data_IF_430239889342
#
_entry.id   IF_430239889342
#
_cell.length_a   1.000
_cell.length_b   1.000
_cell.length_c   1.000
_cell.angle_alpha   90.00
_cell.angle_beta   90.00
_cell.angle_gamma   90.00
#
_symmetry.space_group_name_H-M   'P 1'
#
loop_
_entity.id
_entity.type
_entity.pdbx_description
1 polymer ?
#
# COMPACT_ATOMS: atom_id res chain seq x y z
N UNK A 1 34.77 -65.85 21.58
CA UNK A 1 34.17 -64.75 22.45
C UNK A 1 34.46 -63.60 21.07
N UNK A 2 35.27 -63.56 20.51
CA UNK A 2 35.46 -62.51 19.73
C UNK A 2 34.32 -62.06 18.55
N UNK A 3 33.68 -63.43 17.49
CA UNK A 3 32.49 -63.47 17.14
C UNK A 3 31.07 -62.81 17.44
N UNK A 4 31.09 -62.62 18.94
CA UNK A 4 29.49 -61.80 19.24
C UNK A 4 29.91 -60.24 19.60
N UNK A 5 31.15 -60.06 19.65
CA UNK A 5 31.46 -58.73 19.96
C UNK A 5 31.49 -58.05 18.60
N UNK A 6 31.61 -58.33 17.71
CA UNK A 6 31.17 -57.84 16.05
C UNK A 6 29.83 -57.61 15.47
N UNK A 7 28.98 -58.70 16.55
CA UNK A 7 27.65 -58.48 15.79
C UNK A 7 26.82 -57.35 16.91
N UNK A 8 27.26 -57.47 17.76
CA UNK A 8 26.93 -56.23 18.54
C UNK A 8 27.36 -54.60 18.62
N UNK A 9 28.67 -54.68 18.03
CA UNK A 9 28.90 -53.54 17.47
C UNK A 9 28.20 -52.82 15.96
N UNK A 10 27.64 -53.74 15.05
CA UNK A 10 27.35 -53.89 13.77
C UNK A 10 25.68 -53.63 14.01
N UNK A 11 25.49 -53.65 14.84
CA UNK A 11 23.84 -53.64 15.72
C UNK A 11 23.89 -52.43 16.24
N UNK A 12 24.68 -51.18 16.77
CA UNK A 12 24.46 -50.19 17.34
C UNK A 12 24.97 -49.27 16.44
N UNK A 13 25.47 -49.44 15.20
CA UNK A 13 26.05 -48.90 14.32
C UNK A 13 24.87 -48.66 12.95
N UNK A 14 23.78 -49.69 13.45
CA UNK A 14 22.62 -49.23 12.13
C UNK A 14 21.50 -48.50 12.75
N UNK A 15 21.31 -48.61 14.05
CA UNK A 15 20.76 -47.51 14.87
C UNK A 15 20.59 -46.28 14.76
N UNK A 16 21.70 -45.54 14.90
CA UNK A 16 22.18 -44.29 15.02
C UNK A 16 21.88 -43.35 13.48
N UNK A 17 21.50 -43.63 12.95
CA UNK A 17 21.11 -43.22 11.84
C UNK A 17 19.78 -43.04 11.13
N UNK A 18 18.79 -43.13 12.08
CA UNK A 18 17.69 -42.46 12.05
C UNK A 18 16.75 -41.84 12.82
N UNK A 19 17.37 -40.36 12.92
CA UNK A 19 17.24 -39.59 13.75
C UNK A 19 17.77 -37.73 13.38
N UNK A 20 17.59 -37.79 11.95
CA UNK A 20 17.98 -36.79 11.47
C UNK A 20 16.19 -36.60 11.38
N UNK A 21 15.76 -35.97 12.36
CA UNK A 21 14.77 -35.15 12.18
C UNK A 21 14.90 -34.36 11.65
N UNK A 22 14.78 -33.56 10.65
CA UNK A 22 14.85 -32.45 9.83
C UNK A 22 13.93 -31.67 10.65
N UNK A 23 14.63 -30.04 11.56
CA UNK A 23 13.72 -29.34 12.07
C UNK A 23 13.69 -28.40 10.75
N UNK A 24 12.16 -28.67 10.53
CA UNK A 24 11.34 -28.00 9.66
C UNK A 24 11.30 -26.59 9.84
N UNK A 25 11.98 -25.90 8.64
CA UNK A 25 11.91 -24.42 9.47
C UNK A 25 10.28 -23.99 9.45
N UNK A 26 10.26 -22.92 10.15
CA UNK A 26 8.92 -22.17 10.42
C UNK A 26 8.46 -21.21 8.68
N UNK A 27 7.99 -21.13 8.03
CA UNK A 27 7.41 -20.60 6.84
C UNK A 27 7.43 -19.03 7.76
N UNK A 28 8.17 -18.21 6.93
CA UNK A 28 7.82 -16.18 7.95
C UNK A 28 7.39 -16.01 6.46
N UNK A 29 6.20 -15.14 6.93
CA UNK A 29 5.62 -14.12 6.13
C UNK A 29 5.54 -12.97 6.76
N UNK A 30 5.46 -11.34 6.06
CA UNK A 30 5.42 -10.46 6.67
C UNK A 30 3.93 -9.35 5.90
N UNK A 31 3.35 -8.76 7.11
CA UNK A 31 2.31 -7.72 6.61
C UNK A 31 3.60 -6.31 6.85
N UNK A 32 3.21 -5.29 6.16
CA UNK A 32 4.22 -3.89 5.66
C UNK A 32 3.21 -2.91 6.18
N UNK A 33 3.05 -1.77 6.29
CA UNK A 33 2.21 -0.56 6.14
C UNK A 33 2.11 0.31 7.37
N UNK A 34 1.64 1.79 7.16
CA UNK A 34 1.22 2.42 8.23
C UNK A 34 0.77 2.39 9.29
N UNK A 35 1.60 1.61 10.40
CA UNK A 35 1.65 0.65 11.95
C UNK A 35 1.19 1.76 12.89
N UNK A 36 1.76 2.98 12.43
CA UNK A 36 1.74 4.51 13.29
C UNK A 36 1.64 5.23 12.64
N UNK A 37 1.71 6.64 12.82
CA UNK A 37 1.20 7.97 12.42
C UNK A 37 -0.08 8.10 11.80
N UNK A 38 -0.34 9.06 11.05
CA UNK A 38 -1.74 9.49 10.31
C UNK A 38 -2.32 8.53 9.78
N UNK A 39 -1.74 7.69 9.56
CA UNK A 39 -2.00 7.01 8.66
C UNK A 39 -2.73 5.41 9.24
N UNK A 40 -2.28 5.18 10.44
CA UNK A 40 -2.23 3.98 11.61
C UNK A 40 -3.62 3.44 11.38
N UNK A 41 -4.82 3.40 11.40
CA UNK A 41 -5.86 2.99 11.08
C UNK A 41 -6.07 2.20 9.73
N UNK A 42 -5.42 2.67 8.68
CA UNK A 42 -5.41 1.58 7.63
C UNK A 42 -4.15 0.10 7.83
N UNK A 43 -3.24 0.91 8.61
CA UNK A 43 -1.98 -0.34 8.74
C UNK A 43 -3.00 -1.40 9.87
N UNK A 44 -3.96 -0.80 10.91
CA UNK A 44 -4.42 -1.75 11.50
C UNK A 44 -5.25 -2.79 11.14
N UNK A 45 -5.80 -2.48 10.40
CA UNK A 45 -6.83 -3.14 9.22
C UNK A 45 -6.32 -4.25 8.53
N UNK A 46 -5.07 -3.93 8.04
CA UNK A 46 -4.35 -5.15 7.55
C UNK A 46 -3.44 -6.37 8.37
N UNK A 47 -3.07 -5.47 9.56
CA UNK A 47 -2.24 -6.60 10.52
C UNK A 47 -3.49 -7.48 10.44
N UNK A 48 -4.98 -6.59 11.08
CA UNK A 48 -6.12 -7.22 11.94
C UNK A 48 -6.43 -8.82 10.86
N UNK A 49 -6.28 -8.39 9.61
CA UNK A 49 -6.64 -9.07 8.54
C UNK A 49 -5.35 -10.19 8.20
N UNK A 50 -4.33 -9.61 8.54
CA UNK A 50 -3.01 -10.93 8.57
C UNK A 50 -2.72 -11.93 9.62
N UNK A 51 -3.18 -11.11 10.79
CA UNK A 51 -3.60 -12.26 11.63
C UNK A 51 -4.92 -13.21 11.99
N UNK A 52 -6.01 -12.49 11.17
CA UNK A 52 -7.22 -13.28 11.16
C UNK A 52 -6.18 -14.71 10.37
N UNK A 53 -5.68 -14.49 8.97
CA UNK A 53 -5.46 -15.19 8.00
C UNK A 53 -3.79 -16.48 9.03
N UNK A 54 -3.17 -15.83 9.31
CA UNK A 54 -2.30 -16.48 10.61
C UNK A 54 -2.93 -17.71 11.33
N UNK A 55 -3.63 -16.95 11.54
CA UNK A 55 -4.42 -17.97 12.94
C UNK A 55 -5.81 -19.01 12.16
N UNK A 56 -5.84 -18.68 10.69
CA UNK A 56 -6.90 -19.75 9.98
C UNK A 56 -5.78 -20.83 9.38
N UNK A 57 -4.62 -20.17 8.88
CA UNK A 57 -3.50 -21.56 8.29
C UNK A 57 -2.96 -22.14 9.38
N UNK A 58 -2.73 -21.78 10.49
CA UNK A 58 -1.94 -22.44 11.29
C UNK A 58 -2.94 -23.31 11.92
N UNK A 59 -4.16 -23.08 12.26
CA UNK A 59 -6.01 -24.15 12.77
C UNK A 59 -5.53 -25.48 11.41
N UNK A 60 -5.35 -25.20 10.42
CA UNK A 60 -4.97 -26.30 9.32
C UNK A 60 -4.04 -26.65 9.42
N UNK A 61 -3.02 -26.59 9.99
CA UNK A 61 -1.58 -27.53 10.11
C UNK A 61 -0.49 -26.71 9.22
N UNK A 62 -0.53 -25.29 9.08
CA UNK A 62 0.25 -24.83 8.35
C UNK A 62 0.65 -24.84 7.03
N UNK A 63 1.54 -24.29 6.31
CA UNK A 63 1.63 -24.40 5.17
C UNK A 63 3.05 -25.94 4.93
N UNK A 64 2.36 -26.73 3.73
CA UNK A 64 3.05 -28.68 4.19
C UNK A 64 3.77 -28.79 5.24
N UNK A 65 2.39 -28.76 6.32
CA UNK A 65 2.93 -29.00 7.44
C UNK A 65 4.03 -28.42 8.55
N UNK A 66 4.32 -27.19 7.84
CA UNK A 66 5.00 -26.44 8.72
C UNK A 66 3.87 -25.06 9.22
N UNK A 67 4.77 -24.18 10.26
CA UNK A 67 3.80 -23.40 11.07
C UNK A 67 4.07 -22.55 10.60
N UNK A 68 3.34 -21.32 10.33
CA UNK A 68 4.00 -20.22 9.59
C UNK A 68 3.77 -18.75 10.81
N UNK A 69 5.18 -18.22 10.65
CA UNK A 69 5.42 -16.80 11.86
C UNK A 69 4.29 -15.64 10.84
N UNK A 70 4.58 -15.04 11.62
CA UNK A 70 3.79 -13.49 10.90
C UNK A 70 4.71 -12.45 11.39
N UNK A 71 5.47 -11.77 10.53
CA UNK A 71 6.25 -10.86 11.05
C UNK A 71 5.44 -9.23 10.86
N UNK A 72 5.69 -8.15 11.32
CA UNK A 72 4.33 -7.14 10.98
C UNK A 72 5.89 -5.83 10.71
N UNK A 73 5.85 -4.87 9.95
CA UNK A 73 6.30 -3.65 9.57
C UNK A 73 5.48 -2.48 9.75
N UNK A 74 6.53 -1.52 10.11
CA UNK A 74 5.45 -0.60 10.19
C UNK A 74 6.52 0.95 9.31
N UNK A 75 5.99 1.07 8.34
CA UNK A 75 6.62 2.17 6.84
C UNK A 75 5.76 3.64 7.25
N UNK A 76 4.86 3.44 8.17
CA UNK A 76 4.17 4.64 8.42
C UNK A 76 4.57 5.69 6.85
N UNK A 77 3.96 4.92 5.90
CA UNK A 77 3.74 5.27 4.66
C UNK A 77 5.41 6.41 3.97
N UNK A 78 6.19 6.03 5.16
CA UNK A 78 8.02 7.17 4.35
C UNK A 78 8.59 6.03 3.62
N UNK A 79 8.96 6.44 2.56
CA UNK A 79 9.46 5.35 2.01
C UNK A 79 11.00 5.21 2.32
N UNK A 80 11.53 5.93 2.90
CA UNK A 80 12.63 5.46 3.44
C UNK A 80 12.72 4.50 4.52
N UNK A 81 11.53 4.57 5.36
CA UNK A 81 11.37 3.11 6.50
C UNK A 81 10.79 1.94 5.46
N UNK A 82 9.88 2.47 4.47
CA UNK A 82 9.57 0.92 3.94
C UNK A 82 11.15 0.43 3.01
N UNK A 83 12.05 1.24 2.80
CA UNK A 83 12.93 0.08 2.23
C UNK A 83 13.69 -0.54 3.43
N UNK A 84 13.76 0.00 4.67
CA UNK A 84 14.52 -0.26 6.00
C UNK A 84 13.71 -1.44 6.50
N UNK A 85 12.04 -1.58 6.24
CA UNK A 85 11.54 -2.98 6.37
C UNK A 85 11.68 -3.63 5.78
N UNK A 86 11.52 -3.19 4.36
CA UNK A 86 12.34 -4.26 3.58
C UNK A 86 13.07 -5.48 3.52
N UNK A 87 14.20 -4.54 3.79
CA UNK A 87 15.78 -5.03 4.15
C UNK A 87 15.84 -5.49 5.19
N UNK A 88 15.22 -5.18 6.26
CA UNK A 88 14.70 -6.15 7.33
C UNK A 88 14.05 -7.58 7.30
N UNK A 89 13.13 -7.45 6.60
CA UNK A 89 12.33 -8.91 6.35
C UNK A 89 13.08 -9.63 5.46
N UNK A 90 14.06 -9.72 4.60
CA UNK A 90 15.01 -10.07 3.66
C UNK A 90 16.25 -10.71 4.36
N UNK A 91 16.78 -10.23 5.95
CA UNK A 91 17.15 -10.48 6.49
C UNK A 91 16.91 -11.44 7.34
N UNK A 92 15.44 -11.42 7.51
CA UNK A 92 14.49 -12.68 8.55
C UNK A 92 13.99 -13.54 7.66
N UNK A 93 14.25 -13.91 6.23
CA UNK A 93 13.82 -15.08 5.47
C UNK A 93 12.29 -14.98 5.04
N UNK A 94 11.70 -13.93 5.28
CA UNK A 94 10.40 -13.56 5.12
C UNK A 94 10.64 -14.20 2.93
N UNK A 95 9.34 -14.47 3.05
CA UNK A 95 9.06 -15.63 2.15
C UNK A 95 7.81 -14.70 0.82
N UNK A 96 7.11 -14.11 1.94
CA UNK A 96 6.19 -13.54 1.11
C UNK A 96 5.58 -12.08 2.45
N UNK A 97 5.37 -11.01 1.40
CA UNK A 97 4.97 -9.48 2.02
C UNK A 97 3.40 -9.37 1.66
N UNK A 98 2.64 -9.41 2.83
CA UNK A 98 1.57 -8.30 2.29
C UNK A 98 1.38 -7.22 2.48
N UNK A 99 1.65 -6.18 1.40
CA UNK A 99 1.61 -4.75 1.70
C UNK A 99 2.78 -4.65 0.25
N UNK A 100 3.11 -3.41 0.35
CA UNK A 100 3.25 -2.19 1.80
C UNK A 100 1.36 -1.40 1.22
N UNK A 101 1.11 -0.56 2.02
CA UNK A 101 -0.58 0.29 1.97
C UNK A 101 0.01 1.25 0.76
N UNK A 102 0.95 2.14 1.60
CA UNK A 102 1.06 3.19 0.53
C UNK A 102 1.77 3.16 -0.94
N UNK A 103 1.82 3.33 -2.16
CA UNK A 103 2.44 3.48 -3.43
C UNK A 103 3.62 4.12 -3.46
N UNK A 104 3.71 5.02 -2.20
CA UNK A 104 5.11 5.63 -2.01
C UNK A 104 6.15 4.47 -1.09
N UNK A 105 5.59 4.07 -0.40
CA UNK A 105 5.95 2.55 0.17
C UNK A 105 6.57 1.51 -0.91
N UNK A 106 5.24 1.25 -1.22
CA UNK A 106 5.62 -0.33 -2.02
C UNK A 106 6.34 -0.21 -3.14
N UNK A 107 6.18 1.13 -3.69
CA UNK A 107 7.07 0.62 -5.02
C UNK A 107 8.65 0.98 -5.02
N UNK A 108 9.36 1.42 -3.74
CA UNK A 108 10.92 1.30 -2.95
C UNK A 108 11.03 0.52 -2.60
N UNK A 109 9.83 -0.13 -1.78
CA UNK A 109 10.63 -1.81 -1.23
C UNK A 109 10.66 -2.80 -1.83
N UNK A 110 9.61 -2.46 -3.51
CA UNK A 110 9.37 -3.90 -4.54
C UNK A 110 10.87 -4.18 -4.93
N UNK A 111 12.08 -2.53 -5.20
CA UNK A 111 13.25 -3.37 -5.59
C UNK A 111 13.91 -4.25 -4.95
N UNK A 112 13.89 -4.20 -3.44
CA UNK A 112 14.72 -5.11 -2.29
C UNK A 112 14.40 -6.26 -2.56
N UNK A 113 12.52 -6.15 -2.41
CA UNK A 113 11.86 -7.88 -2.46
C UNK A 113 12.01 -8.70 -3.71
N UNK A 114 12.36 -8.01 -4.73
CA UNK A 114 12.91 -8.51 -6.11
C UNK A 114 14.26 -8.84 -6.14
N UNK A 115 14.97 -8.17 -5.78
CA UNK A 115 16.60 -9.03 -5.44
C UNK A 115 16.60 -9.63 -4.57
N UNK A 116 15.72 -9.91 -3.50
CA UNK A 116 15.79 -10.84 -2.45
C UNK A 116 14.74 -12.43 -2.69
N UNK A 117 14.30 -11.90 -4.14
CA UNK A 117 13.00 -13.62 -4.47
C UNK A 117 11.86 -13.07 -3.47
N UNK A 118 11.60 -12.14 -2.62
CA UNK A 118 10.66 -11.87 -1.80
C UNK A 118 9.10 -11.45 -2.76
N UNK A 119 8.28 -12.58 -2.60
CA UNK A 119 7.21 -11.95 -2.70
C UNK A 119 6.66 -11.11 -2.35
N UNK A 120 6.18 -9.70 -3.14
CA UNK A 120 5.06 -8.86 -2.66
C UNK A 120 3.94 -8.61 -2.97
N UNK A 121 2.86 -8.80 -2.79
CA UNK A 121 1.39 -8.44 -2.89
C UNK A 121 0.66 -7.17 -2.23
N UNK A 122 0.65 -6.38 -2.92
CA UNK A 122 0.07 -4.98 -1.99
C UNK A 122 -1.44 -4.93 -2.43
N UNK A 123 -2.66 -4.97 -1.10
CA UNK A 123 -3.91 -4.49 -1.39
C UNK A 123 -4.36 -3.54 -1.95
N UNK A 124 -3.43 -2.16 -1.64
CA UNK A 124 -3.87 -1.02 -1.52
C UNK A 124 -3.14 0.27 -2.32
N UNK A 125 -2.03 -0.32 -2.76
CA UNK A 125 -1.20 0.86 -3.84
C UNK A 125 -1.73 0.45 -5.08
N UNK A 126 -2.28 1.60 -5.61
CA UNK A 126 -2.94 2.14 -7.02
C UNK A 126 -1.68 2.47 -8.02
N UNK A 127 -0.89 2.91 -7.59
CA UNK A 127 0.12 3.80 -8.69
C UNK A 127 0.35 2.18 -9.69
N UNK A 128 0.23 2.73 -11.00
CA UNK A 128 0.75 2.04 -12.22
C UNK A 128 2.46 1.81 -11.77
N UNK A 129 3.26 2.31 -11.26
CA UNK A 129 4.75 1.77 -11.87
C UNK A 129 5.39 0.74 -10.34
N UNK A 130 3.90 0.31 -9.51
CA UNK A 130 4.40 -0.43 -8.53
C UNK A 130 4.78 -1.89 -9.40
N UNK A 131 4.01 -2.43 -10.21
CA UNK A 131 3.40 -3.36 -11.31
C UNK A 131 4.64 -3.36 -12.63
N UNK A 132 4.27 -1.79 -12.90
CA UNK A 132 5.05 -1.97 -14.79
C UNK A 132 6.31 -1.72 -14.21
N UNK A 133 7.11 -1.85 -13.07
CA UNK A 133 8.45 -1.24 -12.71
C UNK A 133 8.88 -2.10 -11.60
N UNK A 134 8.09 -2.69 -10.80
CA UNK A 134 8.38 -3.64 -9.62
C UNK A 134 8.96 -4.74 -9.87
N UNK A 135 9.28 -5.88 -11.72
CA UNK A 135 9.75 -6.76 -11.46
C UNK A 135 8.90 -7.86 -10.78
N UNK A 136 9.47 -9.34 -11.30
CA UNK A 136 8.45 -10.75 -11.34
C UNK A 136 7.69 -10.79 -10.44
N UNK A 137 8.15 -10.23 -8.94
CA UNK A 137 7.71 -10.97 -7.43
C UNK A 137 6.82 -9.84 -7.51
N UNK A 138 6.88 -8.72 -7.82
CA UNK A 138 5.90 -7.58 -7.25
C UNK A 138 3.86 -7.72 -7.82
N UNK A 139 3.02 -7.69 -6.86
CA UNK A 139 1.57 -8.03 -7.66
C UNK A 139 0.76 -6.66 -6.83
N UNK A 140 -0.24 -6.26 -6.98
CA UNK A 140 -1.14 -6.18 -6.46
C UNK A 140 -2.79 -6.56 -6.63
N UNK A 141 -3.52 -6.64 -5.65
CA UNK A 141 -5.17 -6.97 -5.62
C UNK A 141 -6.21 -5.90 -5.77
N UNK A 142 -5.65 -4.76 -6.11
CA UNK A 142 -6.53 -3.59 -5.83
C UNK A 142 -6.42 -2.75 -7.42
N UNK A 143 -7.28 -1.37 -7.80
CA UNK A 143 -7.33 -1.03 -9.05
C UNK A 143 -5.94 -0.21 -9.36
N UNK A 144 -6.49 -0.12 -10.45
CA UNK A 144 -4.97 1.00 -10.53
C UNK A 144 -5.58 2.24 -11.03
N UNK A 145 -4.43 3.53 -10.34
CA UNK A 145 -4.48 4.93 -11.08
C UNK A 145 -4.83 5.45 -12.14
N UNK A 146 -4.12 4.47 -13.44
CA UNK A 146 -4.58 4.82 -14.64
C UNK A 146 -6.26 5.17 -14.80
N UNK A 147 -6.65 3.37 -14.20
CA UNK A 147 -7.72 3.79 -14.76
C UNK A 147 -9.24 4.60 -13.81
N UNK A 148 -8.65 5.08 -12.62
CA UNK A 148 -9.05 5.56 -12.02
C UNK A 148 -9.24 7.20 -12.18
N UNK A 149 -8.32 7.52 -12.77
CA UNK A 149 -7.87 8.88 -13.49
C UNK A 149 -8.87 8.67 -15.00
N UNK A 150 -8.94 7.69 -15.61
CA UNK A 150 -9.53 8.07 -16.92
C UNK A 150 -11.20 7.86 -16.26
N UNK A 151 -11.93 7.38 -15.43
CA UNK A 151 -13.11 7.49 -15.00
C UNK A 151 -13.23 9.21 -14.12
N UNK A 152 -12.57 9.49 -13.58
CA UNK A 152 -12.22 10.53 -13.01
C UNK A 152 -12.45 11.94 -14.13
N UNK A 153 -11.26 11.74 -14.84
CA UNK A 153 -10.85 12.74 -16.13
C UNK A 153 -12.41 12.79 -16.77
N UNK A 154 -12.81 11.76 -17.23
CA UNK A 154 -14.16 11.93 -18.12
C UNK A 154 -15.11 12.62 -17.26
N UNK A 155 -15.33 12.15 -16.01
CA UNK A 155 -16.50 12.64 -15.04
C UNK A 155 -16.94 14.55 -15.01
N UNK A 156 -15.62 14.75 -14.61
CA UNK A 156 -15.26 16.07 -14.70
C UNK A 156 -15.15 16.94 -15.90
N UNK A 157 -14.94 16.35 -16.82
CA UNK A 157 -15.40 16.93 -18.28
C UNK A 157 -16.31 16.90 -18.77
N UNK A 158 -17.57 15.75 -18.35
CA UNK A 158 -18.61 15.71 -18.44
C UNK A 158 -19.89 17.16 -17.27
N UNK A 159 -19.43 16.81 -16.50
CA UNK A 159 -20.48 17.41 -15.25
C UNK A 159 -19.93 18.60 -15.03
N UNK A 160 -18.68 19.18 -15.49
CA UNK A 160 -18.28 20.57 -15.47
C UNK A 160 -17.61 21.14 -16.65
N UNK A 161 -18.45 21.10 -17.45
CA UNK A 161 -17.68 21.57 -18.61
C UNK A 161 -18.41 22.90 -19.14
N UNK A 162 -17.39 23.88 -19.25
CA UNK A 162 -17.48 25.42 -19.21
C UNK A 162 -17.09 25.87 -17.48
N UNK A 163 -17.04 25.21 -16.57
CA UNK A 163 -16.80 25.66 -15.21
C UNK A 163 -14.93 25.02 -14.68
N UNK A 164 -14.81 25.88 -13.77
CA UNK A 164 -13.53 26.15 -13.31
C UNK A 164 -13.29 24.81 -12.39
N UNK A 165 -12.22 23.92 -12.84
CA UNK A 165 -11.58 22.51 -11.83
C UNK A 165 -10.35 23.06 -11.71
N UNK A 166 -10.13 23.34 -10.38
CA UNK A 166 -8.67 22.56 -9.62
C UNK A 166 -8.47 20.81 -9.54
N UNK A 167 -7.01 21.04 -9.97
CA UNK A 167 -6.69 19.62 -9.58
C UNK A 167 -5.78 20.14 -8.74
N UNK A 168 -5.57 19.14 -7.15
CA UNK A 168 -5.12 19.16 -6.25
C UNK A 168 -3.86 17.99 -6.11
N UNK A 169 -2.61 17.72 -5.48
CA UNK A 169 -2.20 16.80 -4.78
C UNK A 169 -1.19 16.86 -4.04
N UNK A 170 -0.93 15.75 -2.85
CA UNK A 170 -0.16 15.66 -1.70
C UNK A 170 1.34 15.45 -2.41
N UNK A 171 1.68 15.67 -3.23
CA UNK A 171 3.37 15.36 -3.90
C UNK A 171 3.78 13.58 -3.69
N UNK A 172 3.14 13.00 -3.08
CA UNK A 172 3.71 11.58 -2.83
C UNK A 172 3.18 10.97 -4.36
N UNK A 173 3.44 9.77 -4.59
CA UNK A 173 3.58 9.00 -5.89
C UNK A 173 2.33 9.07 -6.34
N UNK A 174 1.32 8.17 -4.92
CA UNK A 174 0.19 8.00 -4.92
C UNK A 174 -0.61 9.37 -5.61
N UNK A 175 -0.81 10.03 -4.67
CA UNK A 175 -1.85 11.31 -4.71
C UNK A 175 -1.48 12.36 -6.29
N UNK A 176 -0.15 12.60 -6.42
CA UNK A 176 0.51 13.12 -7.53
C UNK A 176 0.19 12.15 -8.93
N UNK A 177 0.75 10.84 -8.90
CA UNK A 177 0.28 9.84 -9.99
C UNK A 177 -1.36 10.05 -10.24
N UNK A 178 -2.15 9.70 -9.51
CA UNK A 178 -3.34 10.02 -9.85
C UNK A 178 -4.06 11.17 -10.36
N UNK A 179 -3.57 12.56 -9.47
CA UNK A 179 -4.22 13.81 -9.87
C UNK A 179 -3.28 14.19 -11.51
N UNK A 180 -2.17 13.46 -11.56
CA UNK A 180 -1.62 13.84 -13.01
C UNK A 180 -2.37 12.98 -14.34
N UNK A 181 -2.85 11.41 -14.00
CA UNK A 181 -3.69 10.83 -14.81
C UNK A 181 -5.11 11.53 -14.95
N UNK A 182 -5.72 11.94 -13.79
CA UNK A 182 -6.84 12.60 -14.06
C UNK A 182 -7.19 13.54 -14.70
N UNK A 183 -5.95 14.59 -14.67
CA UNK A 183 -5.70 15.69 -15.42
C UNK A 183 -5.38 15.40 -16.97
N UNK A 184 -4.65 14.49 -17.11
CA UNK A 184 -4.48 13.93 -18.37
C UNK A 184 -5.60 13.85 -18.86
N UNK A 185 -6.41 12.75 -18.79
CA UNK A 185 -8.08 12.07 -19.35
C UNK A 185 -8.87 13.24 -19.50
N UNK A 186 -9.05 14.81 -18.25
CA UNK A 186 -10.18 15.26 -18.33
C UNK A 186 -9.16 16.44 -19.64
N UNK A 187 -8.02 16.72 -19.67
CA UNK A 187 -7.58 17.24 -20.75
C UNK A 187 -8.20 16.79 -22.11
N UNK A 188 -8.06 14.96 -21.77
CA UNK A 188 -8.23 14.52 -23.33
C UNK A 188 -9.34 14.16 -23.85
N UNK A 189 -10.73 14.35 -22.63
CA UNK A 189 -12.30 14.56 -23.02
C UNK A 189 -12.51 16.23 -23.03
N UNK A 190 -11.81 17.15 -23.38
CA UNK A 190 -12.39 18.53 -23.66
C UNK A 190 -12.21 19.76 -22.60
N UNK A 191 -12.06 19.17 -21.27
CA UNK A 191 -11.89 20.19 -20.34
C UNK A 191 -10.33 20.31 -19.82
N UNK A 192 -10.04 22.00 -19.68
CA UNK A 192 -8.84 21.96 -19.14
C UNK A 192 -8.86 21.90 -17.68
N UNK A 193 -8.06 22.31 -17.19
CA UNK A 193 -7.62 22.49 -15.60
C UNK A 193 -7.56 24.13 -15.38
N UNK A 194 -8.64 24.89 -14.01
CA UNK A 194 -7.98 26.44 -14.27
C UNK A 194 -7.12 26.32 -13.11
N UNK A 195 -6.81 25.48 -12.41
CA UNK A 195 -5.39 25.00 -11.46
C UNK A 195 -5.20 23.69 -11.49
N UNK A 196 -3.46 23.56 -11.04
CA UNK A 196 -3.13 22.82 -10.88
C UNK A 196 -2.28 22.70 -9.62
N UNK A 197 -2.05 22.49 -8.52
CA UNK A 197 -1.52 22.71 -7.24
C UNK A 197 -1.16 21.46 -6.34
N UNK A 198 -0.01 21.74 -5.61
CA UNK A 198 0.25 20.58 -4.76
C UNK A 198 0.18 21.46 -3.45
N UNK A 199 -0.13 20.64 -2.14
CA UNK A 199 -0.37 20.93 -0.78
C UNK A 199 0.83 20.43 -0.08
N UNK A 200 1.42 20.04 0.70
CA UNK A 200 2.11 19.54 1.76
C UNK A 200 1.14 17.98 2.76
N UNK A 201 1.32 17.12 2.74
CA UNK A 201 0.70 16.33 3.43
C UNK A 201 1.16 16.57 4.89
N UNK A 202 0.12 16.23 5.98
CA UNK A 202 0.51 16.02 7.48
C UNK A 202 0.26 17.91 8.25
N UNK A 203 0.21 18.86 7.03
CA UNK A 203 0.03 19.84 7.60
C UNK A 203 -1.97 19.85 8.42
N UNK A 204 -1.83 20.99 9.10
CA UNK A 204 -2.97 21.76 10.05
C UNK A 204 -3.70 22.36 9.15
N UNK A 205 -3.08 23.33 8.76
CA UNK A 205 -3.96 24.41 8.11
C UNK A 205 -3.52 24.28 6.57
N UNK A 206 -4.35 25.13 5.52
CA UNK A 206 -4.87 24.95 3.89
C UNK A 206 -5.69 26.11 4.01
N UNK A 207 -5.70 27.20 4.30
CA UNK A 207 -6.01 28.54 4.52
C UNK A 207 -5.81 29.39 3.56
N UNK A 208 -4.75 29.24 3.25
CA UNK A 208 -4.03 29.55 1.78
C UNK A 208 -3.92 29.11 0.89
N UNK A 209 -4.16 27.84 0.71
CA UNK A 209 -4.78 27.30 -0.56
C UNK A 209 -6.26 27.39 -0.56
N UNK A 210 -6.72 27.10 0.36
CA UNK A 210 -8.41 27.44 -0.16
C UNK A 210 -8.43 28.77 0.10
N UNK A 211 -7.84 30.11 0.26
CA UNK A 211 -8.10 31.59 -0.17
C UNK A 211 -7.80 31.33 -1.65
N UNK A 212 -6.89 30.63 -2.23
CA UNK A 212 -6.31 31.16 -3.49
C UNK A 212 -7.44 30.33 -4.54
N UNK A 213 -8.26 28.72 -4.34
CA UNK A 213 -9.38 28.43 -4.75
C UNK A 213 -10.26 29.58 -4.84
N UNK A 214 -10.88 29.70 -3.76
CA UNK A 214 -11.95 31.24 -3.65
C UNK A 214 -11.70 32.05 -4.84
N UNK A 215 -10.35 32.66 -4.65
CA UNK A 215 -9.69 33.92 -5.55
C UNK A 215 -10.00 33.94 -6.77
N UNK A 216 -9.71 32.40 -7.63
CA UNK A 216 -10.07 31.83 -8.83
C UNK A 216 -11.39 31.10 -9.20
N UNK A 217 -12.21 31.20 -8.00
CA UNK A 217 -13.84 31.31 -8.05
C UNK A 217 -14.09 29.58 -8.80
N UNK A 218 -12.99 28.77 -8.18
CA UNK A 218 -13.13 27.17 -8.79
C UNK A 218 -14.65 26.52 -8.02
N UNK A 219 -15.11 26.15 -9.22
CA UNK A 219 -16.15 25.22 -9.52
C UNK A 219 -16.24 23.83 -8.55
N UNK A 220 -15.17 22.99 -8.50
CA UNK A 220 -14.86 21.79 -8.34
C UNK A 220 -13.14 22.03 -8.11
N UNK A 221 -13.41 20.97 -6.92
CA UNK A 221 -11.91 20.45 -6.65
C UNK A 221 -11.82 19.13 -7.08
N UNK A 222 -10.72 18.14 -7.54
CA UNK A 222 -10.02 16.97 -7.52
C UNK A 222 -9.34 16.70 -7.11
N UNK A 223 -9.13 16.11 -5.94
CA UNK A 223 -7.88 15.40 -4.65
C UNK A 223 -7.33 14.45 -4.73
N UNK A 224 -6.19 14.56 -5.24
CA UNK A 224 -5.20 13.11 -5.24
C UNK A 224 -4.35 13.53 -4.29
N UNK A 225 -4.54 12.22 -2.98
CA UNK A 225 -4.02 12.17 -1.82
C UNK A 225 -5.28 11.40 -1.07
N UNK A 226 -4.97 11.63 0.32
CA UNK A 226 -5.70 11.03 1.43
C UNK A 226 -6.54 11.70 2.55
N UNK A 227 -7.75 11.02 2.87
CA UNK A 227 -8.64 11.29 3.83
C UNK A 227 -8.36 12.15 5.17
N UNK A 228 -7.24 12.58 5.18
CA UNK A 228 -7.16 13.43 6.69
C UNK A 228 -6.73 14.55 5.84
N UNK A 229 -6.54 15.39 4.86
CA UNK A 229 -5.76 16.43 4.39
C UNK A 229 -7.48 16.73 3.50
N UNK A 230 -7.77 16.32 2.71
CA UNK A 230 -8.83 16.09 2.16
C UNK A 230 -9.95 16.50 2.75
N UNK A 231 -10.34 15.83 4.40
CA UNK A 231 -11.41 16.38 5.24
C UNK A 231 -10.72 18.31 5.83
N UNK A 232 -9.51 18.14 6.31
CA UNK A 232 -8.97 19.49 6.37
C UNK A 232 -9.57 20.41 5.40
N UNK A 233 -9.06 20.05 4.14
CA UNK A 233 -9.38 21.58 2.86
C UNK A 233 -10.86 21.00 3.02
N UNK A 234 -11.40 20.33 2.70
CA UNK A 234 -13.22 20.88 2.70
C UNK A 234 -13.95 21.28 3.85
N UNK A 235 -13.26 21.10 4.91
CA UNK A 235 -13.86 22.13 5.73
C UNK A 235 -13.08 23.58 6.37
N UNK A 236 -11.99 23.60 5.92
CA UNK A 236 -11.45 25.07 5.40
C UNK A 236 -12.22 25.92 4.46
N UNK A 237 -12.73 24.85 3.47
CA UNK A 237 -13.22 25.93 2.03
C UNK A 237 -14.80 25.91 2.84
N UNK A 238 -15.62 25.15 3.79
CA UNK A 238 -17.04 25.59 3.90
C UNK A 238 -16.51 26.48 5.23
N UNK A 239 -15.76 26.66 6.23
CA UNK A 239 -15.23 28.01 6.93
C UNK A 239 -15.26 29.26 6.00
N UNK A 240 -14.65 29.17 5.23
CA UNK A 240 -14.75 30.45 3.78
C UNK A 240 -15.76 30.40 3.27
N UNK A 241 -17.13 30.24 3.80
CA UNK A 241 -18.32 29.98 2.77
C UNK A 241 -18.14 29.68 1.30
N UNK A 242 -17.31 28.95 1.13
CA UNK A 242 -17.27 27.97 -0.80
C UNK A 242 -18.27 27.01 -0.66
N UNK A 243 -19.01 27.04 -1.58
CA UNK A 243 -19.88 25.69 -1.92
C UNK A 243 -18.89 24.32 -2.94
N UNK A 244 -17.72 24.79 -3.15
CA UNK A 244 -17.16 24.10 -4.04
C UNK A 244 -17.23 22.66 -3.56
N UNK A 245 -17.32 21.79 -5.11
CA UNK A 245 -17.87 20.77 -4.89
C UNK A 245 -16.07 19.99 -4.16
N UNK A 246 -15.77 19.11 -3.56
CA UNK A 246 -14.35 18.07 -3.39
C UNK A 246 -14.46 17.18 -3.87
N UNK A 247 -14.65 16.55 -5.22
CA UNK A 247 -14.37 14.96 -5.43
C UNK A 247 -12.74 14.33 -5.12
N UNK A 248 -12.98 13.67 -4.47
CA UNK A 248 -12.04 12.50 -3.97
C UNK A 248 -12.03 11.42 -4.32
N UNK A 249 -11.03 9.94 -4.36
CA UNK A 249 -11.38 8.67 -4.35
C UNK A 249 -11.01 7.76 -3.26
N UNK A 250 -10.54 8.16 -2.03
CA UNK A 250 -11.03 7.22 -0.95
C UNK A 250 -12.02 6.47 -0.92
N UNK A 251 -12.49 5.13 -0.75
CA UNK A 251 -13.88 4.61 -0.40
C UNK A 251 -13.74 5.10 1.13
N UNK A 252 -15.40 6.20 1.47
CA UNK A 252 -16.13 6.68 2.84
C UNK A 252 -16.49 5.01 3.26
N UNK A 253 -16.84 5.45 4.37
CA UNK A 253 -17.00 3.75 5.23
C UNK A 253 -18.42 4.04 4.70
N UNK A 254 -19.28 5.38 4.38
CA UNK A 254 -20.27 5.55 4.35
C UNK A 254 -21.22 4.90 2.83
N UNK A 255 -20.26 5.00 2.10
CA UNK A 255 -20.40 4.27 0.74
C UNK A 255 -20.67 2.84 0.53
N UNK A 256 -20.35 2.50 1.42
CA UNK A 256 -20.66 0.93 1.96
C UNK A 256 -22.05 0.45 2.18
N UNK A 257 -22.91 1.07 1.39
CA UNK A 257 -24.86 0.39 1.53
C UNK A 257 -24.80 -0.71 1.29
#
# INVERSE_FOLDING_TARGET
MLRTFNKLLSLIAGTLMLATVSAKADVVVASAGPMSGQYASFGAQLKAGAEMWLKHVNKKGGINGEKVKLEIGDDACDPKQAVAVANKFAGQGVAYVAGHFCSGSSIPASAVYNEEGIIQVSPASTNPALTDKGGKYTFRVCGRDDQQGEVAGKFLAENYKGKKVAILHDKTAYGKGLADATRKNMKKAGLKDAMYEAYTAGEKDYSALVSKLKANNIDAVYLGGYHTEGGLIVRQMRDQGMKTCLLYTSPSPRDRG
#
